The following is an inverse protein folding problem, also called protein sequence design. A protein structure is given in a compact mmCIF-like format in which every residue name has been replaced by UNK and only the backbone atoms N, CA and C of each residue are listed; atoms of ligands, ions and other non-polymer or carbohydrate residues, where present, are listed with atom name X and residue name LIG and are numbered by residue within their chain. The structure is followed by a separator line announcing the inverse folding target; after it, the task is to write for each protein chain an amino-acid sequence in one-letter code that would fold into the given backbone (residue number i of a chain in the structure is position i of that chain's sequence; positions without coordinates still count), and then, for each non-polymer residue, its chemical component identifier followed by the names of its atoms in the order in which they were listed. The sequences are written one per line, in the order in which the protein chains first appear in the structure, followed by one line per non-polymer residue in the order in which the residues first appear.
data_IF_599967270339
#
_entry.id   IF_599967270339
#
_cell.length_a   1.000
_cell.length_b   1.000
_cell.length_c   1.000
_cell.angle_alpha   90.00
_cell.angle_beta   90.00
_cell.angle_gamma   90.00
#
_symmetry.space_group_name_H-M   'P 1'
#
loop_
_entity.id
_entity.type
_entity.pdbx_description
1 polymer ?
#
# COMPACT_ATOMS: atom_id res chain seq x y z
N UNK A 1 -16.25 -11.22 5.32
CA UNK A 1 -16.78 -9.96 4.99
C UNK A 1 -15.82 -8.65 4.88
N UNK A 2 -16.28 -8.15 3.55
CA UNK A 2 -14.62 -7.54 2.78
C UNK A 2 -14.51 -6.22 3.83
N UNK A 3 -13.19 -6.35 3.86
CA UNK A 3 -12.85 -5.06 4.95
C UNK A 3 -12.75 -3.98 4.27
N UNK A 4 -12.54 -3.50 2.65
CA UNK A 4 -12.52 -3.11 2.02
C UNK A 4 -13.64 -2.85 0.95
N UNK A 5 -14.65 -2.06 0.67
CA UNK A 5 -15.50 -2.12 -0.63
C UNK A 5 -15.20 -0.93 -1.40
N UNK A 6 -15.36 -1.43 -2.72
CA UNK A 6 -15.21 -0.15 -3.48
C UNK A 6 -16.53 -0.29 -5.37
N UNK A 7 -17.27 0.43 -4.62
CA UNK A 7 -18.47 0.47 -5.77
C UNK A 7 -18.40 1.23 -6.74
N UNK A 8 -18.31 0.88 -7.92
CA UNK A 8 -18.28 2.01 -9.30
C UNK A 8 -17.85 3.10 -9.19
N UNK A 9 -16.70 3.20 -8.66
CA UNK A 9 -15.69 4.26 -8.38
C UNK A 9 -15.14 4.90 -9.74
N UNK A 10 -15.39 6.30 -9.78
CA UNK A 10 -15.08 6.93 -11.04
C UNK A 10 -14.18 8.13 -10.33
N UNK A 11 -13.18 8.30 -11.76
CA UNK A 11 -12.18 9.49 -11.35
C UNK A 11 -11.78 10.29 -12.08
N UNK A 12 -12.44 11.72 -12.39
CA UNK A 12 -12.23 12.41 -13.49
C UNK A 12 -11.05 13.81 -13.23
N UNK A 13 -10.25 14.23 -14.12
CA UNK A 13 -9.72 15.04 -13.70
C UNK A 13 -9.84 16.28 -15.03
N UNK A 14 -10.45 17.20 -15.00
CA UNK A 14 -11.12 17.68 -16.54
C UNK A 14 -11.61 16.52 -17.31
N UNK A 15 -11.06 16.74 -18.61
CA UNK A 15 -11.82 15.88 -19.16
C UNK A 15 -11.05 14.49 -19.85
N UNK A 16 -9.61 14.11 -18.78
CA UNK A 16 -9.54 12.90 -18.33
C UNK A 16 -9.99 11.95 -17.31
N UNK A 17 -10.60 10.91 -17.42
CA UNK A 17 -10.98 9.71 -16.70
C UNK A 17 -9.83 8.97 -16.68
N UNK A 18 -9.48 9.34 -15.15
CA UNK A 18 -7.99 8.12 -14.37
C UNK A 18 -8.70 6.77 -13.86
N UNK A 19 -9.79 6.73 -13.55
CA UNK A 19 -10.50 5.59 -13.03
C UNK A 19 -12.10 5.66 -13.36
N UNK A 20 -12.51 4.12 -14.28
CA UNK A 20 -14.08 4.51 -14.54
C UNK A 20 -14.24 2.82 -14.17
N UNK A 21 -15.55 3.16 -13.62
CA UNK A 21 -16.65 2.18 -12.85
C UNK A 21 -15.40 1.23 -12.36
N UNK A 22 -14.55 1.32 -11.25
CA UNK A 22 -14.21 0.58 -10.81
C UNK A 22 -14.73 -0.18 -9.62
N UNK A 23 -14.98 -1.83 -9.82
CA UNK A 23 -15.53 -2.39 -8.87
C UNK A 23 -14.67 -3.34 -7.76
N UNK A 24 -14.33 -3.35 -6.63
CA UNK A 24 -12.97 -4.33 -6.12
C UNK A 24 -14.08 -4.49 -4.82
N UNK A 25 -13.88 -5.81 -4.11
CA UNK A 25 -13.40 -5.68 -2.22
C UNK A 25 -11.92 -6.48 -2.23
N UNK A 26 -11.88 -6.27 -0.91
CA UNK A 26 -10.51 -6.33 -0.13
C UNK A 26 -10.94 -7.45 1.56
N UNK A 27 -11.27 -8.55 1.14
CA UNK A 27 -11.21 -9.23 2.63
C UNK A 27 -10.52 -9.14 3.58
N UNK A 28 -10.93 -9.08 5.36
CA UNK A 28 -9.51 -9.39 6.28
C UNK A 28 -8.84 -10.49 6.17
N UNK A 29 -7.48 -10.24 6.09
CA UNK A 29 -6.42 -10.74 6.18
C UNK A 29 -5.80 -11.25 4.51
N UNK A 30 -5.89 -10.61 3.83
CA UNK A 30 -6.12 -10.68 2.19
C UNK A 30 -4.68 -9.60 1.97
N UNK A 31 -3.96 -10.36 0.86
CA UNK A 31 -2.83 -9.52 0.39
C UNK A 31 -3.41 -9.85 -1.07
N UNK A 32 -3.85 -8.81 -1.55
CA UNK A 32 -4.10 -8.13 -3.02
C UNK A 32 -3.20 -7.16 -3.26
N UNK A 33 -2.30 -7.65 -4.80
CA UNK A 33 -1.93 -6.67 -5.29
C UNK A 33 -2.62 -6.08 -6.47
N UNK A 34 -2.63 -4.71 -6.97
CA UNK A 34 -2.72 -4.20 -8.00
C UNK A 34 -1.37 -3.89 -8.86
N UNK A 35 -1.66 -4.72 -9.97
CA UNK A 35 -0.54 -3.89 -11.42
C UNK A 35 -1.46 -3.07 -12.49
N UNK A 36 -0.43 -2.76 -13.38
CA UNK A 36 -0.72 -2.40 -14.74
C UNK A 36 0.03 -1.60 -15.33
N UNK A 37 0.48 -1.12 -16.23
CA UNK A 37 1.25 -0.17 -17.24
C UNK A 37 1.12 1.23 -16.14
N UNK A 38 2.30 1.80 -16.72
CA UNK A 38 2.27 3.21 -16.13
C UNK A 38 0.54 4.02 -17.23
N UNK A 39 0.68 4.78 -15.76
CA UNK A 39 -0.99 5.50 -16.27
C UNK A 39 -2.04 4.87 -16.17
N UNK A 40 -2.37 3.53 -15.78
CA UNK A 40 -2.86 2.55 -15.58
C UNK A 40 -4.47 3.13 -14.66
N UNK A 41 -3.83 4.32 -13.88
CA UNK A 41 -5.00 4.72 -12.97
C UNK A 41 -4.61 4.35 -11.65
N UNK A 42 -3.38 3.66 -11.32
CA UNK A 42 -2.99 2.82 -9.85
C UNK A 42 -2.88 4.37 -8.93
N UNK A 43 -1.94 4.54 -9.09
CA UNK A 43 -1.96 5.98 -7.68
C UNK A 43 -3.17 6.72 -7.46
N UNK A 44 -3.90 6.66 -8.45
CA UNK A 44 -5.71 7.45 -8.61
C UNK A 44 -6.27 6.85 -7.36
N UNK A 45 -6.28 5.45 -8.07
CA UNK A 45 -6.93 4.75 -7.23
C UNK A 45 -6.79 4.77 -5.67
N UNK A 46 -5.84 4.44 -5.37
CA UNK A 46 -4.95 4.52 -4.22
C UNK A 46 -4.96 6.31 -3.26
N UNK A 47 -4.85 7.21 -4.47
CA UNK A 47 -5.05 8.16 -3.63
C UNK A 47 -6.66 8.63 -3.29
N UNK A 48 -7.93 7.87 -4.62
CA UNK A 48 -9.08 8.07 -3.64
C UNK A 48 -9.44 7.15 -2.66
N UNK A 49 -8.79 5.83 -2.38
CA UNK A 49 -8.93 4.97 -1.02
C UNK A 49 -8.59 5.89 -0.24
N UNK A 50 -7.62 6.76 -0.14
CA UNK A 50 -6.07 6.87 1.14
C UNK A 50 -7.51 8.78 2.02
N UNK A 51 -8.35 9.14 0.93
CA UNK A 51 -8.98 10.40 1.00
C UNK A 51 -8.38 11.31 0.33
N UNK A 52 -6.95 11.26 -0.53
CA UNK A 52 -6.12 12.39 -0.95
C UNK A 52 -7.30 13.45 -1.93
N UNK A 53 -7.98 12.48 -2.75
CA UNK A 53 -8.98 13.20 -3.63
C UNK A 53 -10.42 12.72 -3.17
N UNK A 54 -11.62 12.96 -3.20
CA UNK A 54 -12.43 12.23 -3.31
C UNK A 54 -13.19 11.65 -5.20
N UNK A 55 -13.47 10.74 -5.13
CA UNK A 55 -14.19 10.22 -6.56
C UNK A 55 -15.24 10.96 -6.73
N UNK A 56 -15.29 11.05 -8.35
CA UNK A 56 -16.49 11.77 -9.09
C UNK A 56 -17.82 10.87 -8.53
N UNK A 57 -17.45 9.95 -8.46
CA UNK A 57 -18.81 8.89 -8.26
C UNK A 57 -18.12 7.50 -8.15
N UNK A 58 -19.60 6.78 -7.40
CA UNK A 58 -19.20 5.98 -6.78
C UNK A 58 -18.71 6.11 -5.46
N UNK A 59 -18.67 4.91 -5.01
CA UNK A 59 -18.21 4.78 -2.97
C UNK A 59 -17.49 3.73 -2.67
N UNK A 60 -16.61 3.87 -1.51
CA UNK A 60 -15.77 3.45 -0.94
C UNK A 60 -16.42 3.40 0.74
N UNK A 61 -15.91 1.81 1.32
CA UNK A 61 -16.15 1.29 2.36
C UNK A 61 -15.39 0.72 2.79
N UNK A 62 -14.91 1.08 4.09
CA UNK A 62 -14.06 0.57 5.25
C UNK A 62 -14.85 -0.01 5.98
N UNK A 63 -14.10 -1.09 6.58
CA UNK A 63 -14.95 -2.10 7.56
C UNK A 63 -16.54 -1.50 8.21
N UNK A 64 -17.41 -1.33 6.81
CA UNK A 64 -18.88 -1.19 6.82
C UNK A 64 -18.99 0.25 6.49
N UNK A 65 -18.11 1.25 6.57
CA UNK A 65 -17.89 2.74 6.93
C UNK A 65 -17.87 3.57 5.79
N UNK A 66 -18.37 4.46 5.18
CA UNK A 66 -18.44 5.14 3.77
C UNK A 66 -17.15 6.43 3.87
N UNK A 67 -16.03 6.40 3.41
CA UNK A 67 -14.84 7.03 2.97
C UNK A 67 -14.74 7.87 2.24
N UNK A 68 -15.74 7.46 1.31
CA UNK A 68 -16.02 9.13 0.45
C UNK A 68 -16.41 10.27 1.68
N UNK A 69 -15.63 11.61 0.77
CA UNK A 69 -15.33 12.86 1.50
C UNK A 69 -14.77 13.30 3.02
N UNK A 70 -14.46 11.87 3.26
CA UNK A 70 -13.58 12.16 4.85
C UNK A 70 -11.77 12.35 4.13
N UNK A 71 -11.43 13.24 5.54
CA UNK A 71 -9.80 13.57 5.32
C UNK A 71 -9.15 12.46 5.39
N UNK A 72 -7.71 12.20 4.95
CA UNK A 72 -6.52 11.39 5.18
C UNK A 72 -6.29 10.93 6.55
N UNK A 73 -6.46 11.99 7.95
CA UNK A 73 -6.46 11.62 8.82
C UNK A 73 -7.69 10.89 10.02
N UNK A 74 -8.89 11.76 9.21
CA UNK A 74 -9.87 10.47 9.75
C UNK A 74 -9.92 8.86 9.18
N UNK A 75 -9.33 9.01 7.54
CA UNK A 75 -9.46 7.42 7.46
C UNK A 75 -7.83 6.68 8.64
N UNK A 76 -7.06 7.47 8.24
CA UNK A 76 -6.16 6.45 8.96
C UNK A 76 -6.56 6.55 10.46
N UNK A 77 -7.18 7.18 11.53
CA UNK A 77 -7.93 7.23 13.04
C UNK A 77 -8.71 5.83 12.45
N UNK A 78 -9.62 5.26 11.26
CA UNK A 78 -10.15 4.13 11.11
C UNK A 78 -9.93 2.82 10.85
N UNK A 79 -7.94 3.10 10.66
CA UNK A 79 -7.23 2.15 10.52
C UNK A 79 -6.83 1.52 9.28
N UNK A 80 -7.40 2.35 8.37
CA UNK A 80 -6.75 2.59 6.40
C UNK A 80 -5.43 3.31 6.98
N UNK A 81 -4.46 2.90 6.87
CA UNK A 81 -2.97 3.64 6.32
C UNK A 81 -2.56 3.29 4.70
N UNK A 82 -1.53 4.09 4.72
CA UNK A 82 -0.71 4.12 3.29
C UNK A 82 0.33 4.51 3.39
N UNK A 83 1.68 4.20 2.62
CA UNK A 83 2.74 4.53 2.20
C UNK A 83 2.82 5.52 1.47
N UNK A 84 3.55 6.11 1.03
CA UNK A 84 4.03 6.82 -0.20
C UNK A 84 5.41 6.29 -1.06
N UNK A 85 5.17 6.51 -2.01
CA UNK A 85 6.31 6.22 -3.07
C UNK A 85 7.57 6.66 -2.84
N UNK A 86 7.77 8.48 -2.53
CA UNK A 86 8.57 8.54 -1.92
C UNK A 86 9.05 8.64 -0.52
N UNK A 87 9.39 7.52 0.36
CA UNK A 87 9.76 7.67 1.67
C UNK A 87 9.88 9.55 2.23
N UNK A 88 9.30 10.17 3.06
CA UNK A 88 8.63 10.95 3.93
C UNK A 88 9.16 10.78 5.65
N UNK A 89 10.47 10.55 5.84
CA UNK A 89 10.99 10.48 7.00
C UNK A 89 11.18 11.89 7.39
N UNK A 90 11.40 12.08 8.40
CA UNK A 90 11.57 13.30 9.59
C UNK A 90 13.59 13.12 9.67
N UNK A 91 13.96 13.31 8.83
CA UNK A 91 15.58 13.12 8.51
C UNK A 91 16.43 13.77 9.66
N UNK A 92 16.18 14.61 10.21
CA UNK A 92 16.52 14.90 11.36
C UNK A 92 16.53 14.38 12.92
N UNK A 93 15.62 14.09 12.91
CA UNK A 93 15.04 12.72 13.65
C UNK A 93 15.69 11.63 13.79
N UNK A 94 15.32 10.43 15.25
CA UNK A 94 15.97 9.49 14.96
C UNK A 94 15.31 8.43 14.54
N UNK A 95 15.46 7.56 13.91
CA UNK A 95 14.89 6.15 13.42
C UNK A 95 13.74 5.79 14.29
N UNK A 96 13.74 5.62 15.57
CA UNK A 96 12.95 5.45 16.54
C UNK A 96 11.63 6.73 16.61
N UNK A 97 12.55 7.76 16.90
CA UNK A 97 11.20 9.03 16.76
C UNK A 97 10.61 9.13 15.89
N UNK A 98 11.13 9.11 14.82
CA UNK A 98 10.47 8.69 13.12
C UNK A 98 8.97 7.70 13.70
N UNK A 99 9.22 6.39 14.07
CA UNK A 99 8.03 5.84 14.52
C UNK A 99 7.14 6.18 15.34
N UNK A 100 7.74 6.52 16.58
CA UNK A 100 7.01 7.29 17.58
C UNK A 100 6.15 8.00 17.16
N UNK A 101 6.20 9.29 15.99
CA UNK A 101 5.01 9.78 15.49
C UNK A 101 3.70 9.11 15.26
N UNK A 102 4.49 8.02 14.61
CA UNK A 102 2.96 6.99 14.05
C UNK A 102 2.25 6.67 15.00
N UNK A 103 3.00 6.25 16.45
CA UNK A 103 2.23 5.37 17.45
C UNK A 103 2.12 6.47 18.22
N UNK A 104 1.52 7.49 18.36
CA UNK A 104 1.06 8.62 19.28
C UNK A 104 -0.38 8.44 18.78
N UNK A 105 -0.70 8.44 17.66
CA UNK A 105 -1.73 8.27 17.22
C UNK A 105 -2.46 7.26 17.91
N UNK A 106 -2.47 6.20 18.30
CA UNK A 106 -2.97 5.03 19.42
C UNK A 106 -2.82 5.35 20.73
N UNK A 107 -1.70 5.93 21.08
CA UNK A 107 -0.81 6.15 22.35
C UNK A 107 -0.16 6.88 22.75
N UNK A 108 -1.08 7.90 22.88
CA UNK A 108 -0.76 9.47 23.72
C UNK A 108 0.60 9.54 24.46
N UNK A 109 0.88 8.73 24.93
CA UNK A 109 1.82 9.12 25.99
C UNK A 109 3.27 8.44 25.43
N UNK A 110 4.57 9.80 25.81
CA UNK A 110 5.34 9.24 25.02
C UNK A 110 6.07 8.05 25.24
N UNK A 111 6.02 7.45 26.49
CA UNK A 111 6.34 6.17 26.84
C UNK A 111 5.80 5.15 26.24
N UNK A 112 4.63 5.16 25.90
CA UNK A 112 3.98 4.29 25.70
C UNK A 112 4.20 4.07 23.73
N UNK A 113 4.35 5.27 23.39
CA UNK A 113 4.40 5.76 21.86
C UNK A 113 5.81 4.73 21.72
N UNK A 114 7.06 4.84 22.91
CA UNK A 114 8.05 4.62 22.90
C UNK A 114 8.45 3.17 22.79
N UNK A 115 7.25 2.73 24.00
CA UNK A 115 7.30 0.72 23.94
C UNK A 115 6.97 0.27 22.38
N UNK A 116 5.77 0.86 21.99
CA UNK A 116 5.22 0.55 20.53
C UNK A 116 6.37 0.91 19.36
N UNK A 117 6.79 1.57 19.30
CA UNK A 117 8.17 1.92 18.55
C UNK A 117 9.42 1.06 18.67
N UNK A 118 9.84 0.27 19.63
CA UNK A 118 10.49 -0.53 19.90
C UNK A 118 10.15 -1.88 19.38
N UNK A 119 9.23 -1.95 19.47
CA UNK A 119 8.57 -3.65 19.45
C UNK A 119 8.56 -3.40 17.77
N UNK A 120 8.03 -2.26 16.87
CA UNK A 120 7.68 -2.54 15.75
C UNK A 120 8.98 -2.26 14.91
N UNK A 121 9.66 -1.33 15.18
CA UNK A 121 11.21 -1.22 14.59
C UNK A 121 12.11 -2.72 14.56
N UNK A 122 11.54 -3.67 15.93
CA UNK A 122 12.34 -5.17 15.63
C UNK A 122 11.30 -6.11 14.52
N UNK A 123 9.95 -5.64 14.51
CA UNK A 123 9.51 -6.27 13.20
C UNK A 123 10.07 -5.71 11.88
N UNK A 124 10.33 -4.90 11.84
CA UNK A 124 10.99 -4.53 10.46
C UNK A 124 12.62 -4.62 10.31
N UNK A 125 13.13 -4.91 11.51
CA UNK A 125 14.63 -5.55 11.20
C UNK A 125 15.46 -3.49 11.28
N UNK A 126 15.05 -2.85 12.18
CA UNK A 126 15.35 -1.53 12.34
C UNK A 126 15.90 -1.23 13.60
N UNK A 127 16.04 -2.14 14.55
CA UNK A 127 16.17 -2.21 16.15
C UNK A 127 17.66 -1.78 16.20
N UNK A 128 18.48 -2.31 15.61
CA UNK A 128 19.92 -1.97 16.04
C UNK A 128 20.46 0.03 15.07
N UNK A 129 19.56 0.21 14.39
CA UNK A 129 19.65 1.43 13.94
C UNK A 129 18.86 2.90 14.42
N UNK A 130 17.74 2.32 15.46
CA UNK A 130 16.85 3.11 15.97
C UNK A 130 17.10 4.41 16.63
N UNK A 131 18.18 4.57 17.26
CA UNK A 131 18.79 5.87 17.42
C UNK A 131 19.54 6.49 16.40
N UNK A 132 20.42 6.25 15.08
CA UNK A 132 20.13 6.96 14.26
C UNK A 132 19.83 7.31 13.37
N UNK A 133 20.32 8.99 13.08
CA UNK A 133 19.52 9.76 12.20
C UNK A 133 18.69 9.21 11.08
N UNK A 134 17.32 9.63 10.77
CA UNK A 134 16.65 9.11 10.03
C UNK A 134 17.14 9.42 8.78
N UNK A 135 17.75 10.33 8.27
CA UNK A 135 18.28 10.99 6.89
C UNK A 135 19.91 10.17 6.96
N UNK A 136 20.28 9.05 7.26
CA UNK A 136 21.77 8.48 7.08
C UNK A 136 21.49 7.23 6.64
N UNK A 137 20.38 6.74 6.66
CA UNK A 137 19.92 5.35 5.86
C UNK A 137 19.66 5.69 4.37
N UNK A 138 19.77 4.57 3.98
CA UNK A 138 19.63 3.91 2.66
C UNK A 138 18.10 3.96 2.23
N UNK A 139 18.21 4.16 0.99
CA UNK A 139 16.79 3.79 0.22
C UNK A 139 16.10 2.76 0.84
N UNK A 140 16.60 1.24 0.99
CA UNK A 140 15.91 0.64 1.99
C UNK A 140 15.32 0.57 3.09
N UNK A 141 16.57 1.36 4.18
CA UNK A 141 16.23 1.73 5.26
C UNK A 141 14.96 2.64 5.49
N UNK A 142 15.27 3.66 4.53
CA UNK A 142 13.91 4.72 4.23
C UNK A 142 12.22 4.38 4.39
N UNK A 143 12.69 3.11 3.41
CA UNK A 143 11.31 2.68 3.34
C UNK A 143 11.12 1.82 4.17
N UNK A 144 11.36 1.21 4.69
CA UNK A 144 11.22 0.26 6.57
C UNK A 144 11.01 1.37 7.76
N UNK A 145 11.46 2.16 7.66
CA UNK A 145 11.07 3.19 8.58
C UNK A 145 9.58 3.99 8.08
N UNK A 146 9.44 4.05 6.68
CA UNK A 146 7.82 4.63 6.26
C UNK A 146 6.78 3.46 7.16
N UNK A 147 7.51 2.16 6.31
CA UNK A 147 6.93 0.95 6.81
C UNK A 147 6.41 0.72 8.71
N UNK A 148 7.48 0.72 9.13
CA UNK A 148 7.29 1.00 10.69
C UNK A 148 6.48 2.37 11.50
N UNK A 149 6.62 3.38 10.60
CA UNK A 149 5.46 4.60 11.10
C UNK A 149 4.26 4.21 10.92
N UNK A 150 3.66 3.61 9.24
CA UNK A 150 2.66 3.30 9.13
C UNK A 150 2.09 1.83 10.38
N UNK A 151 3.14 1.02 10.42
CA UNK A 151 2.71 -0.20 11.40
C UNK A 151 2.79 0.12 12.90
N UNK A 152 3.26 1.37 13.33
CA UNK A 152 2.99 1.80 14.84
C UNK A 152 1.77 2.26 14.86
N UNK A 153 0.78 2.52 14.11
CA UNK A 153 -0.46 3.30 13.80
C UNK A 153 -1.60 2.44 14.50
N UNK A 154 -0.85 0.70 14.53
CA UNK A 154 -1.62 -0.52 14.58
C UNK A 154 -2.72 -0.43 13.38
N UNK A 155 -2.72 -0.61 12.34
CA UNK A 155 -3.65 -0.78 11.16
C UNK A 155 -4.33 -1.83 11.00
N UNK A 156 -5.70 -1.92 10.35
CA UNK A 156 -6.26 -3.05 10.06
C UNK A 156 -6.04 -3.29 8.43
N UNK A 157 -5.63 -2.34 7.83
CA UNK A 157 -5.27 -2.80 6.35
C UNK A 157 -3.99 -1.22 6.40
N UNK A 158 -3.19 -2.27 5.32
CA UNK A 158 -2.21 -0.91 5.10
C UNK A 158 -2.16 -0.95 3.29
N UNK A 159 -2.26 -0.05 2.79
CA UNK A 159 -2.56 0.57 1.09
C UNK A 159 -0.69 0.84 1.49
N UNK A 160 0.29 -0.42 0.11
CA UNK A 160 1.76 -0.17 -0.08
C UNK A 160 2.11 0.64 -1.78
N UNK A 161 2.70 1.42 -1.89
CA UNK A 161 2.36 2.10 -2.95
C UNK A 161 3.88 2.08 -3.46
N UNK A 162 4.27 0.99 -4.05
CA UNK A 162 5.56 0.57 -4.99
C UNK A 162 6.88 0.97 -3.83
N UNK A 163 6.64 -0.13 -2.97
CA UNK A 163 7.74 -0.33 -1.72
C UNK A 163 8.95 -1.09 -1.59
N UNK A 164 8.88 -1.62 -2.89
CA UNK A 164 10.00 -2.50 -3.36
C UNK A 164 10.84 -1.49 -4.75
N UNK A 165 10.46 -0.42 -5.10
CA UNK A 165 10.99 0.49 -6.45
C UNK A 165 12.01 1.02 -5.59
N UNK A 166 13.13 0.95 -6.31
CA UNK A 166 14.36 1.16 -6.51
C UNK A 166 15.37 0.60 -4.99
N UNK A 167 15.14 -0.92 -4.77
CA UNK A 167 15.28 -1.85 -4.20
C UNK A 167 16.29 -2.85 -5.19
N UNK A 168 17.28 -3.09 -4.34
CA UNK A 168 18.06 -4.46 -5.20
C UNK A 168 17.29 -5.61 -4.92
N UNK A 169 17.67 -6.80 -6.21
CA UNK A 169 16.28 -8.41 -5.40
C UNK A 169 16.68 -8.99 -3.72
N UNK A 170 18.01 -8.70 -3.65
CA UNK A 170 18.15 -8.82 -2.21
C UNK A 170 17.48 -8.32 -0.97
N UNK A 171 17.31 -7.08 -1.25
CA UNK A 171 16.50 -5.70 -0.46
C UNK A 171 15.24 -5.95 -0.78
N UNK A 172 14.55 -6.35 -2.27
CA UNK A 172 12.94 -6.48 -2.27
C UNK A 172 12.46 -8.27 -1.71
N UNK A 173 13.34 -9.21 -1.66
CA UNK A 173 12.73 -10.31 -0.84
C UNK A 173 12.94 -9.99 0.41
N UNK A 174 13.74 -9.13 0.76
CA UNK A 174 13.56 -9.28 2.39
C UNK A 174 12.51 -8.56 2.86
N UNK A 175 12.41 -7.20 2.10
CA UNK A 175 10.99 -6.65 2.05
C UNK A 175 9.49 -7.29 2.36
N UNK A 176 9.75 -8.29 1.09
CA UNK A 176 8.61 -8.71 1.30
C UNK A 176 8.26 -10.22 2.16
N UNK A 177 9.44 -10.60 2.95
CA UNK A 177 8.99 -11.35 3.66
C UNK A 177 9.05 -10.82 5.34
N UNK A 178 9.32 -9.38 5.52
CA UNK A 178 8.56 -8.14 6.30
C UNK A 178 7.23 -7.96 6.01
N UNK A 179 6.65 -7.94 5.11
CA UNK A 179 5.26 -7.78 4.64
C UNK A 179 4.40 -9.26 4.99
N UNK A 180 5.41 -10.49 4.66
CA UNK A 180 4.78 -11.41 5.07
C UNK A 180 4.61 -11.42 6.70
N UNK A 181 5.43 -11.26 7.44
CA UNK A 181 5.30 -11.20 8.73
C UNK A 181 4.28 -10.25 9.34
N UNK A 182 4.26 -8.92 8.96
CA UNK A 182 3.18 -8.14 8.43
C UNK A 182 1.69 -8.65 8.73
N UNK A 183 1.62 -9.16 7.31
CA UNK A 183 0.82 -9.63 7.23
C UNK A 183 0.22 -11.18 8.00
N UNK A 184 0.81 -12.07 8.90
CA UNK A 184 0.79 -13.22 10.00
C UNK A 184 0.73 -12.55 10.86
N UNK A 185 0.42 -11.11 11.33
CA UNK A 185 0.11 -10.37 12.66
C UNK A 185 -1.13 -10.39 12.49
N UNK A 186 -2.39 -10.40 11.56
CA UNK A 186 -3.23 -10.10 11.04
C UNK A 186 -3.52 -8.48 10.48
N UNK A 187 -2.77 -8.08 9.69
CA UNK A 187 -2.89 -6.95 9.14
C UNK A 187 -3.22 -6.95 7.39
N UNK A 188 -4.19 -6.70 6.85
CA UNK A 188 -4.69 -6.40 5.46
C UNK A 188 -3.96 -6.06 4.85
N UNK A 189 -3.44 -6.29 2.97
CA UNK A 189 -2.68 -6.10 2.55
C UNK A 189 -3.10 -5.81 1.21
N UNK A 190 -3.09 -4.22 0.58
CA UNK A 190 -3.25 -3.68 -0.69
C UNK A 190 -2.20 -3.32 -1.33
N UNK A 191 -1.11 -4.15 -2.06
CA UNK A 191 0.05 -3.45 -2.55
C UNK A 191 0.10 -2.85 -4.37
N UNK A 192 0.24 -1.73 -5.06
CA UNK A 192 1.03 -1.30 -5.25
C UNK A 192 2.19 -1.70 -6.26
N UNK A 193 2.50 -2.57 -7.17
CA UNK A 193 3.89 -2.79 -7.33
C UNK A 193 3.76 -3.04 -9.37
N UNK A 194 5.22 -3.46 -8.95
CA UNK A 194 5.72 -3.20 -10.72
C UNK A 194 6.88 -4.53 -10.82
N UNK A 195 7.18 -4.59 -9.92
CA UNK A 195 8.04 -5.89 -9.42
C UNK A 195 7.87 -7.31 -8.96
N UNK A 196 7.44 -7.96 -10.08
CA UNK A 196 6.52 -8.86 -10.30
C UNK A 196 6.45 -9.92 -9.36
N UNK A 197 8.11 -10.34 -9.13
CA UNK A 197 8.56 -11.11 -8.06
C UNK A 197 8.13 -11.22 -6.38
N UNK A 198 8.04 -9.34 -5.97
CA UNK A 198 7.05 -9.18 -4.82
C UNK A 198 5.52 -9.57 -5.57
N UNK A 199 5.38 -9.32 -6.02
CA UNK A 199 3.85 -10.18 -6.27
C UNK A 199 3.42 -11.70 -5.69
N UNK A 200 4.41 -12.38 -7.13
CA UNK A 200 4.15 -13.79 -7.06
C UNK A 200 4.53 -14.11 -5.79
N UNK A 201 5.34 -13.13 -4.79
CA UNK A 201 5.55 -13.83 -3.47
C UNK A 201 4.71 -14.07 -2.42
N UNK A 202 4.08 -12.91 -2.62
CA UNK A 202 3.31 -12.20 -1.96
C UNK A 202 1.63 -12.52 -1.84
N UNK A 203 1.27 -11.45 -3.14
CA UNK A 203 0.05 -11.74 -3.56
C UNK A 203 -1.31 -12.81 -3.35
N UNK A 204 -1.84 -13.19 -2.68
CA UNK A 204 -3.15 -13.98 -2.85
C UNK A 204 -4.17 -13.70 -3.83
N UNK A 205 -4.51 -12.49 -3.90
CA UNK A 205 -5.03 -12.45 -5.29
C UNK A 205 -4.41 -10.79 -6.06
N UNK A 206 -4.43 -10.97 -7.36
CA UNK A 206 -3.91 -9.53 -8.37
C UNK A 206 -5.08 -9.05 -9.05
N UNK A 207 -4.96 -7.97 -8.98
CA UNK A 207 -6.41 -6.79 -9.89
C UNK A 207 -5.49 -6.44 -10.84
N UNK A 208 -5.41 -6.26 -12.09
CA UNK A 208 -4.93 -5.36 -12.97
C UNK A 208 -5.44 -4.87 -13.63
N UNK A 209 -5.11 -3.19 -13.66
CA UNK A 209 -5.36 -2.20 -14.20
C UNK A 209 -5.09 -1.60 -15.68
N UNK A 210 -6.12 -1.55 -16.51
CA UNK A 210 -5.17 -0.87 -17.85
C UNK A 210 -5.97 0.47 -18.15
N UNK A 211 -5.77 1.52 -18.16
CA UNK A 211 -6.50 2.99 -18.77
C UNK A 211 -7.69 2.93 -17.95
N UNK A 212 -7.45 2.86 -16.53
CA UNK A 212 -8.63 3.15 -15.65
C UNK A 212 -9.87 1.98 -15.00
N UNK A 213 -9.51 1.03 -15.62
CA UNK A 213 -10.60 -0.05 -15.78
C UNK A 213 -10.07 -1.29 -15.27
N UNK A 214 -10.66 -1.95 -14.28
CA UNK A 214 -9.90 -3.73 -14.01
C UNK A 214 -10.15 -4.56 -15.48
N UNK A 215 -9.29 -5.28 -15.80
CA UNK A 215 -9.19 -5.40 -17.03
C UNK A 215 -8.95 -7.19 -16.85
N UNK A 216 -8.68 -7.40 -15.31
CA UNK A 216 -8.66 -9.03 -15.07
C UNK A 216 -8.36 -9.18 -13.35
N UNK A 217 -8.49 -10.61 -12.65
CA UNK A 217 -8.65 -10.56 -11.09
C UNK A 217 -8.15 -12.04 -11.68
N UNK A 218 -7.63 -12.74 -10.26
CA UNK A 218 -7.12 -13.72 -10.30
C UNK A 218 -6.18 -14.01 -9.49
N UNK A 219 -5.42 -15.38 -9.24
CA UNK A 219 -4.38 -15.98 -8.76
C UNK A 219 -3.48 -15.11 -9.65
N UNK A 220 -1.91 -14.64 -9.26
CA UNK A 220 -0.65 -14.35 -9.56
C UNK A 220 -1.12 -15.06 -11.32
N UNK A 221 -0.54 -16.85 -10.63
CA UNK A 221 -0.62 -17.02 -11.84
C UNK A 221 -1.10 -17.06 -13.07
N UNK A 222 -2.48 -17.34 -12.52
CA UNK A 222 -3.86 -16.94 -13.50
C UNK A 222 -3.62 -15.35 -14.20
N UNK A 223 -2.91 -14.66 -14.02
CA UNK A 223 -3.20 -13.34 -13.92
C UNK A 223 -1.72 -13.60 -15.31
N UNK A 224 -0.53 -13.68 -14.81
CA UNK A 224 0.54 -13.90 -15.69
C UNK A 224 0.26 -14.42 -16.95
N UNK A 225 -0.81 -15.45 -17.09
CA UNK A 225 -0.96 -16.49 -17.94
C UNK A 225 -2.23 -15.64 -19.27
N UNK A 226 -2.85 -14.70 -18.26
CA UNK A 226 -3.72 -14.25 -19.15
C UNK A 226 -3.77 -12.96 -20.41
N UNK A 227 -4.23 -13.63 -21.76
CA UNK A 227 -4.02 -12.97 -22.76
C UNK A 227 -4.10 -11.61 -22.76
N UNK A 228 -5.68 -10.79 -21.99
CA UNK A 228 -5.55 -9.43 -22.37
C UNK A 228 -4.49 -9.14 -21.18
N UNK A 229 -3.96 -9.58 -20.25
CA UNK A 229 -2.81 -8.85 -18.95
C UNK A 229 -1.91 -8.85 -20.36
N UNK A 230 -1.44 -9.73 -20.81
CA UNK A 230 -0.21 -9.81 -21.97
C UNK A 230 -0.50 -8.84 -22.74
N UNK A 231 -1.56 -8.74 -23.18
CA UNK A 231 -1.91 -7.73 -24.53
C UNK A 231 -1.43 -6.25 -23.91
N UNK A 232 -2.31 -5.81 -22.69
CA UNK A 232 -2.06 -4.85 -22.23
C UNK A 232 -0.50 -4.15 -21.83
N UNK A 233 0.06 -5.52 -21.24
CA UNK A 233 2.02 -4.93 -21.00
C UNK A 233 2.84 -4.46 -22.25
N UNK A 234 2.40 -5.82 -23.43
CA UNK A 234 3.25 -6.05 -24.47
C UNK A 234 2.86 -4.62 -25.40
N UNK A 235 1.39 -4.42 -25.75
CA UNK A 235 0.70 -3.97 -26.60
C UNK A 235 0.19 -4.83 -27.63
N UNK A 236 -0.85 -4.24 -28.62
CA UNK A 236 -1.12 -5.15 -29.34
C UNK A 236 -0.67 -5.61 -30.58
N UNK A 237 0.35 -5.26 -30.66
CA UNK A 237 1.16 -5.26 -31.64
C UNK A 237 2.03 -7.37 -31.47
N UNK A 238 1.86 -7.44 -30.63
CA UNK A 238 1.85 -9.02 -30.02
C UNK A 238 1.25 -10.20 -29.90
N UNK A 239 0.50 -10.16 -31.02
CA UNK A 239 -0.37 -11.24 -30.97
C UNK A 239 0.41 -11.99 -32.19
N UNK A 240 1.00 -13.14 -31.68
CA UNK A 240 1.47 -14.22 -32.67
C UNK A 240 0.45 -15.18 -33.37
#
# INVERSE_FOLDING_TARGET
MALLEVDNLTKRFGGLVANRDISLNVEAGEIVAIIGPNGAGKSTLFNGLAGHHAPTSGHVRFDGKELVGRTPEAIAAMGLMRTYQIPRSFAAMSVLENVMVGALLRHPTLDAARDVAWQVLESVGLRERALVPAGELNVAGQKRIELARALATSPKMLLLDEVAGGLNPSEAVALAEILRSVHAGGVTLVIVEHVLEVVMRLAHRVLVLDFGQLIASGTPEEVVRNPTVIEAYLGRKYRA
#
